data_IF_330290473727
#
_entry.id   IF_330290473727
#
_cell.length_a   1.000
_cell.length_b   1.000
_cell.length_c   1.000
_cell.angle_alpha   90.00
_cell.angle_beta   90.00
_cell.angle_gamma   90.00
#
_symmetry.space_group_name_H-M   'P 1'
#
loop_
_entity.id
_entity.type
_entity.pdbx_description
1 polymer ?
#
# COMPACT_ATOMS: atom_id res chain seq x y z
N UNK A 1 -13.93 0.85 19.75
CA UNK A 1 -15.02 0.78 18.36
C UNK A 1 -16.08 0.24 18.19
N UNK A 2 -17.52 0.79 18.86
CA UNK A 2 -18.35 -0.36 19.24
C UNK A 2 -19.48 -0.66 17.94
N UNK A 3 -19.66 -2.22 17.65
CA UNK A 3 -20.18 -2.52 16.10
C UNK A 3 -21.66 -2.06 16.07
N UNK A 4 -21.74 -1.24 15.56
CA UNK A 4 -23.07 -0.67 15.45
C UNK A 4 -24.15 -1.44 14.31
N UNK A 5 -25.38 -2.57 14.80
CA UNK A 5 -25.79 -2.92 13.76
C UNK A 5 -27.03 -2.69 12.74
N UNK A 6 -26.36 -0.79 13.14
CA UNK A 6 -27.50 -0.45 12.24
C UNK A 6 -26.58 0.25 11.41
N UNK A 7 -25.54 0.44 11.09
CA UNK A 7 -24.53 0.47 9.57
C UNK A 7 -23.76 0.06 9.59
N UNK A 8 -23.92 -1.41 9.24
CA UNK A 8 -22.66 -2.40 9.35
C UNK A 8 -21.72 -2.13 8.16
N UNK A 9 -20.88 -1.88 8.52
CA UNK A 9 -19.13 -2.55 7.47
C UNK A 9 -18.60 -3.44 6.70
N UNK A 10 -18.19 -3.67 6.19
CA UNK A 10 -17.79 -5.01 5.54
C UNK A 10 -16.52 -5.32 6.66
N UNK A 11 -15.67 -4.67 7.27
CA UNK A 11 -14.68 -4.75 7.71
C UNK A 11 -15.09 -3.73 9.00
N UNK A 12 -15.01 -4.07 10.54
CA UNK A 12 -14.72 -2.90 11.41
C UNK A 12 -13.46 -1.76 10.96
N UNK A 13 -13.77 -0.68 11.54
CA UNK A 13 -12.68 0.27 10.77
C UNK A 13 -11.17 0.18 11.33
N UNK A 14 -11.26 -0.07 12.57
CA UNK A 14 -9.55 -0.19 12.74
C UNK A 14 -8.87 -1.56 11.96
N UNK A 15 -9.64 -2.73 12.32
CA UNK A 15 -9.52 -4.16 10.94
C UNK A 15 -9.09 -3.61 9.62
N UNK A 16 -10.14 -2.78 9.29
CA UNK A 16 -9.87 -1.95 8.15
C UNK A 16 -8.86 -1.46 7.58
N UNK A 17 -8.50 -0.22 8.30
CA UNK A 17 -7.34 0.18 8.19
C UNK A 17 -5.95 -0.15 8.79
N UNK A 18 -5.79 -1.85 9.92
CA UNK A 18 -5.33 -2.16 10.24
C UNK A 18 -4.64 -3.14 8.90
N UNK A 19 -5.68 -3.90 8.21
CA UNK A 19 -5.07 -4.65 7.50
C UNK A 19 -4.88 -3.58 5.63
N UNK A 20 -5.17 -2.76 5.97
CA UNK A 20 -4.23 -1.96 4.50
C UNK A 20 -3.19 -1.31 5.09
N UNK A 21 -2.83 -0.98 6.11
CA UNK A 21 -1.47 -0.48 6.35
C UNK A 21 -0.37 -1.86 6.11
N UNK A 22 -0.90 -2.85 6.78
CA UNK A 22 0.07 -4.04 6.85
C UNK A 22 0.08 -4.32 5.11
N UNK A 23 -0.88 -4.28 4.08
CA UNK A 23 -0.34 -4.68 2.66
C UNK A 23 0.12 -3.64 2.04
N UNK A 24 -0.03 -2.29 2.80
CA UNK A 24 0.93 -1.36 2.39
C UNK A 24 2.45 -0.99 2.48
N UNK A 25 2.96 -2.35 3.59
CA UNK A 25 4.39 -2.20 3.48
C UNK A 25 4.70 -3.99 2.98
N UNK A 26 3.82 -4.97 3.34
CA UNK A 26 4.35 -6.13 2.50
C UNK A 26 4.42 -6.37 1.15
N UNK A 27 3.37 -5.29 0.12
CA UNK A 27 2.95 -5.54 -1.33
C UNK A 27 4.09 -5.38 -1.98
N UNK A 28 4.89 -3.73 -0.90
CA UNK A 28 6.28 -3.25 -1.93
C UNK A 28 7.09 -4.48 -1.34
N UNK A 29 7.51 -4.72 -0.21
CA UNK A 29 8.27 -5.54 0.32
C UNK A 29 8.23 -7.21 -1.07
N UNK A 30 7.15 -7.28 -1.05
CA UNK A 30 7.06 -8.83 -1.35
C UNK A 30 7.45 -8.37 -3.46
N UNK A 31 6.97 -7.44 -3.60
CA UNK A 31 7.74 -6.54 -5.48
C UNK A 31 9.36 -6.89 -5.30
N UNK A 32 9.81 -6.49 -4.33
CA UNK A 32 10.97 -6.33 -4.73
C UNK A 32 11.83 -7.51 -4.80
N UNK A 33 11.41 -8.44 -3.90
CA UNK A 33 11.99 -9.90 -3.58
C UNK A 33 10.91 -10.84 -5.28
N UNK A 34 9.97 -10.41 -5.17
CA UNK A 34 9.75 -11.58 -6.59
C UNK A 34 10.22 -10.82 -8.40
N UNK A 35 10.33 -9.64 -8.34
CA UNK A 35 11.70 -8.78 -9.33
C UNK A 35 12.71 -9.71 -9.48
N UNK A 36 13.07 -9.72 -8.01
CA UNK A 36 14.66 -10.59 -7.88
C UNK A 36 14.41 -11.77 -8.81
N UNK A 37 13.40 -12.78 -8.52
CA UNK A 37 13.32 -14.13 -9.19
C UNK A 37 13.12 -13.68 -10.78
N UNK A 38 12.50 -12.45 -10.82
CA UNK A 38 11.80 -12.97 -12.41
C UNK A 38 13.31 -12.43 -12.89
N UNK A 39 13.13 -13.54 -14.43
CA UNK A 39 13.99 -13.13 -15.25
C UNK A 39 13.95 -11.96 -16.44
N UNK A 40 12.60 -11.98 -16.45
CA UNK A 40 11.28 -11.46 -17.75
C UNK A 40 10.84 -10.07 -17.07
N UNK A 41 10.55 -9.03 -17.61
CA UNK A 41 9.52 -7.94 -16.88
C UNK A 41 9.73 -8.24 -15.33
N UNK A 42 10.73 -7.82 -14.92
CA UNK A 42 11.36 -7.32 -13.50
C UNK A 42 10.58 -6.15 -12.78
N UNK A 43 9.94 -5.20 -13.85
CA UNK A 43 9.08 -3.82 -13.64
C UNK A 43 7.74 -4.13 -12.93
N UNK A 44 7.27 -5.36 -13.91
CA UNK A 44 5.69 -5.85 -13.13
C UNK A 44 5.53 -5.75 -11.51
N UNK A 45 6.14 -6.47 -11.14
CA UNK A 45 5.62 -6.43 -9.97
C UNK A 45 5.87 -5.02 -8.76
N UNK A 46 7.04 -4.04 -9.61
CA UNK A 46 7.19 -3.30 -8.98
C UNK A 46 5.80 -2.06 -9.13
N UNK A 47 5.21 -2.08 -10.61
CA UNK A 47 3.91 -1.41 -10.92
C UNK A 47 2.99 -2.18 -10.64
N UNK A 48 2.66 -3.15 -10.17
CA UNK A 48 1.35 -3.64 -9.37
C UNK A 48 1.53 -3.57 -7.67
N UNK A 49 2.93 -3.21 -6.91
CA UNK A 49 2.90 -2.80 -6.01
C UNK A 49 2.85 -1.06 -6.04
N UNK A 50 2.78 -0.41 -7.03
CA UNK A 50 2.77 0.81 -7.07
C UNK A 50 1.28 1.61 -7.28
N UNK A 51 0.42 0.78 -8.41
CA UNK A 51 -0.97 0.41 -8.30
C UNK A 51 -1.50 0.01 -7.11
N UNK A 52 -1.04 -0.84 -6.21
CA UNK A 52 -1.56 -1.37 -4.69
C UNK A 52 -1.66 -0.05 -4.16
N UNK A 53 -0.19 0.25 -3.75
CA UNK A 53 -0.51 1.65 -2.71
C UNK A 53 -1.43 2.64 -3.05
N UNK A 54 -1.29 3.22 -4.49
CA UNK A 54 -2.08 3.98 -5.12
C UNK A 54 -3.34 4.41 -4.58
N UNK A 55 -3.68 3.25 -5.32
CA UNK A 55 -5.66 2.60 -4.88
C UNK A 55 -5.84 2.13 -3.25
N UNK A 56 -4.91 1.92 -2.24
CA UNK A 56 -5.45 1.49 -1.01
C UNK A 56 -6.18 2.18 -0.46
N UNK A 57 -6.64 3.69 -0.55
CA UNK A 57 -7.74 4.43 -0.02
C UNK A 57 -8.94 4.15 -0.27
N UNK A 58 -9.09 4.14 -1.73
CA UNK A 58 -10.29 3.71 -2.24
C UNK A 58 -10.50 2.01 -2.05
N UNK A 59 -9.66 0.99 -1.78
CA UNK A 59 -9.87 -0.38 -1.33
C UNK A 59 -10.75 -0.01 1.02
N UNK A 60 -9.34 0.94 1.19
CA UNK A 60 -9.91 1.01 2.77
C UNK A 60 -11.56 1.93 2.94
N UNK A 61 -11.79 2.38 1.95
CA UNK A 61 -13.34 3.41 1.69
C UNK A 61 -14.32 2.24 1.67
N UNK A 62 -14.06 1.07 0.51
CA UNK A 62 -15.36 0.44 0.48
C UNK A 62 -14.67 -0.70 1.48
N UNK A 63 -14.12 -0.70 2.26
CA UNK A 63 -13.88 -1.72 3.66
C UNK A 63 -14.79 -1.36 4.97
N UNK A 64 -14.43 0.11 5.31
CA UNK A 64 -14.72 0.72 6.18
C UNK A 64 -16.23 1.94 5.81
N UNK A 65 -16.94 2.18 4.58
CA UNK A 65 -17.59 2.53 4.66
C UNK A 65 -18.89 2.22 5.08
N UNK A 66 -19.92 2.74 5.70
CA UNK A 66 -20.92 1.87 6.36
C UNK A 66 -21.85 1.96 5.08
N UNK A 67 -23.07 1.00 5.09
CA UNK A 67 -24.21 0.77 4.13
C UNK A 67 -25.11 2.08 4.78
N UNK A 68 -25.13 3.21 4.21
CA UNK A 68 -26.46 3.96 4.59
C UNK A 68 -27.62 3.25 3.78
N UNK A 69 -28.69 3.88 4.27
CA UNK A 69 -30.22 3.55 3.86
C UNK A 69 -30.09 4.75 2.87
N UNK A 70 -30.83 4.84 1.40
CA UNK A 70 -31.48 5.67 0.56
C UNK A 70 -31.75 7.37 1.44
N UNK A 71 -31.19 8.40 1.54
CA UNK A 71 -31.66 9.55 2.06
C UNK A 71 -30.89 9.85 3.05
N UNK A 72 -29.82 9.21 3.62
CA UNK A 72 -29.02 9.61 4.70
C UNK A 72 -27.46 10.07 4.14
N UNK A 73 -26.93 10.70 4.82
CA UNK A 73 -26.24 11.08 4.34
C UNK A 73 -24.65 10.96 5.21
N UNK A 74 -23.41 10.83 4.98
CA UNK A 74 -22.56 10.41 5.42
C UNK A 74 -21.76 11.56 6.43
N UNK A 75 -21.48 11.48 7.67
CA UNK A 75 -21.13 12.10 8.73
C UNK A 75 -20.31 13.28 8.20
N UNK A 76 -19.86 14.20 8.81
CA UNK A 76 -18.29 15.08 8.75
C UNK A 76 -17.57 14.17 9.07
N UNK A 77 -17.12 13.14 9.65
CA UNK A 77 -16.02 12.57 10.41
C UNK A 77 -15.83 10.84 9.42
N UNK A 78 -16.87 10.84 8.41
CA UNK A 78 -16.88 9.61 7.87
C UNK A 78 -15.64 9.30 7.17
N UNK A 79 -15.14 10.69 6.02
CA UNK A 79 -13.89 10.67 5.37
C UNK A 79 -12.58 10.78 6.65
N UNK A 80 -12.52 10.70 7.57
CA UNK A 80 -11.38 11.15 8.24
C UNK A 80 -10.54 9.87 8.55
N UNK A 81 -11.33 8.39 8.23
CA UNK A 81 -10.11 6.98 8.13
C UNK A 81 -9.45 7.28 7.47
N UNK A 82 -9.49 8.00 6.09
CA UNK A 82 -8.59 7.75 4.98
C UNK A 82 -7.45 8.59 5.21
N UNK A 83 -7.75 9.65 6.21
CA UNK A 83 -6.04 10.24 6.38
C UNK A 83 -4.72 9.75 6.73
N UNK A 84 -4.78 8.54 7.65
CA UNK A 84 -4.01 7.95 8.00
C UNK A 84 -3.01 6.88 6.65
N UNK A 85 -4.34 6.39 5.79
CA UNK A 85 -3.46 5.76 4.76
C UNK A 85 -3.37 7.06 3.38
N UNK A 86 -3.84 7.75 3.11
CA UNK A 86 -3.53 8.93 2.43
C UNK A 86 -2.52 10.02 3.23
N UNK A 87 -1.65 10.07 3.93
CA UNK A 87 -0.63 10.56 4.52
C UNK A 87 0.50 9.44 3.97
N UNK A 88 0.60 8.18 4.14
CA UNK A 88 1.06 6.80 4.20
C UNK A 88 1.59 6.47 3.04
N UNK A 89 0.83 7.31 1.58
CA UNK A 89 1.16 6.89 0.41
C UNK A 89 2.69 8.00 0.01
N UNK A 90 2.77 8.87 0.64
CA UNK A 90 3.97 9.50 -0.29
C UNK A 90 5.46 9.04 0.65
N UNK A 91 4.97 8.62 1.98
CA UNK A 91 5.79 7.88 2.99
C UNK A 91 6.51 6.75 2.40
N UNK A 92 5.57 5.28 1.67
CA UNK A 92 5.82 4.29 1.36
C UNK A 92 6.43 4.31 0.02
N UNK A 93 5.88 5.07 -0.80
CA UNK A 93 6.49 5.80 -2.31
C UNK A 93 8.31 6.01 -1.71
N UNK A 94 8.36 6.98 -1.33
CA UNK A 94 9.95 7.70 -0.70
C UNK A 94 10.66 6.84 -0.52
N UNK A 95 10.12 5.88 0.48
CA UNK A 95 10.79 4.78 1.40
C UNK A 95 11.30 4.18 0.24
N UNK A 96 10.27 2.85 -0.34
CA UNK A 96 10.70 2.21 -1.71
C UNK A 96 11.37 2.54 -2.42
N UNK A 97 11.20 4.16 -2.89
CA UNK A 97 12.53 4.26 -4.09
C UNK A 97 13.71 4.57 -3.76
N UNK A 98 13.64 5.10 -2.46
CA UNK A 98 15.11 5.16 -2.02
C UNK A 98 15.45 3.93 -1.47
N UNK A 99 15.11 2.70 -1.50
CA UNK A 99 15.48 1.22 -0.88
C UNK A 99 15.73 0.57 -2.76
N UNK A 100 15.20 1.09 -3.55
CA UNK A 100 15.05 0.81 -5.01
C UNK A 100 16.38 1.49 -5.35
N UNK A 101 16.59 2.52 -5.30
CA UNK A 101 18.47 3.25 -5.57
C UNK A 101 19.37 2.80 -4.65
N UNK A 102 19.22 2.31 -3.78
CA UNK A 102 20.14 1.75 -2.81
C UNK A 102 20.50 0.78 -3.20
N UNK A 103 19.82 -0.40 -3.61
CA UNK A 103 20.06 -1.89 -4.08
C UNK A 103 20.51 -1.83 -5.58
N UNK A 104 20.24 -0.71 -6.47
CA UNK A 104 20.60 -0.19 -7.56
C UNK A 104 22.43 -0.34 -7.71
N UNK A 105 22.39 0.87 -6.83
CA UNK A 105 24.10 1.51 -6.72
C UNK A 105 24.59 0.36 -6.02
N UNK A 106 24.16 -0.48 -5.07
CA UNK A 106 24.82 -1.47 -4.24
C UNK A 106 25.70 -2.60 -5.34
N UNK A 107 24.73 -2.85 -6.33
CA UNK A 107 24.73 -3.94 -7.32
C UNK A 107 25.58 -3.30 -8.33
N UNK A 108 25.81 -2.00 -9.03
CA UNK A 108 26.76 -1.30 -10.11
C UNK A 108 28.42 -1.86 -9.13
N UNK A 109 28.13 -1.29 -7.97
CA UNK A 109 30.06 -1.25 -7.34
C UNK A 109 29.90 -2.54 -7.18
N UNK A 110 29.12 -3.83 -6.66
CA UNK A 110 29.59 -4.94 -6.54
C UNK A 110 30.12 -5.62 -7.95
N UNK A 111 29.55 -5.25 -9.09
CA UNK A 111 29.90 -5.33 -10.57
C UNK A 111 30.88 -4.98 -11.16
N UNK A 112 31.31 -3.80 -10.59
CA UNK A 112 32.70 -2.85 -10.98
C UNK A 112 34.01 -3.63 -10.63
N UNK A 113 33.59 -3.92 -9.12
CA UNK A 113 34.92 -4.95 -8.21
C UNK A 113 35.15 -6.35 -9.45
N UNK A 114 34.39 -7.02 -9.70
CA UNK A 114 34.24 -7.96 -10.53
C UNK A 114 35.13 -8.42 -11.62
N UNK A 115 35.44 -7.10 -12.35
CA UNK A 115 36.04 -6.68 -13.64
C UNK A 115 38.00 -7.41 -13.49
N UNK A 116 37.99 -8.47 -14.30
CA UNK A 116 39.72 -8.95 -14.22
C UNK A 116 40.03 -8.10 -14.95
N UNK A 117 41.38 -7.57 -14.43
CA UNK A 117 42.42 -6.90 -15.71
C UNK A 117 43.29 -7.48 -16.45
#
# INVERSE_FOLDING_TARGET
MEYNPHYPTILPEFFALSFVFVLNILIPVSAILTARMLTRRRWLPHTLAFLWVFFSPITLAILATPAMAPGEEAGPGDGMILLPVLTEIPVVLVVYALTLIYLRLTRQISSASHSPS
#
